data_IF_883106015587
#
_entry.id   IF_883106015587
#
_cell.length_a   1.000
_cell.length_b   1.000
_cell.length_c   1.000
_cell.angle_alpha   90.00
_cell.angle_beta   90.00
_cell.angle_gamma   90.00
#
_symmetry.space_group_name_H-M   'P 1'
#
loop_
_entity.id
_entity.type
_entity.pdbx_description
1 polymer ?
#
# COMPACT_ATOMS: atom_id res chain seq x y z
N UNK A 1 18.58 -27.17 49.25
CA UNK A 1 17.79 -26.60 48.14
C UNK A 1 18.33 -26.65 46.88
N UNK A 2 19.60 -27.40 46.65
CA UNK A 2 20.37 -27.51 44.99
C UNK A 2 19.73 -28.59 44.62
N UNK A 3 19.53 -29.51 45.39
CA UNK A 3 19.53 -30.52 44.52
C UNK A 3 18.03 -31.33 43.57
N UNK A 4 16.71 -29.85 44.25
CA UNK A 4 15.33 -29.92 43.48
C UNK A 4 15.86 -28.76 42.24
N UNK A 5 16.53 -28.37 42.22
CA UNK A 5 16.83 -27.24 41.15
C UNK A 5 17.50 -27.89 39.74
N UNK A 6 18.56 -28.83 40.14
CA UNK A 6 19.34 -29.49 39.46
C UNK A 6 18.88 -30.76 39.05
N UNK A 7 17.42 -31.14 39.93
CA UNK A 7 16.47 -32.06 38.92
C UNK A 7 15.42 -31.29 37.70
N UNK A 8 14.48 -30.28 38.85
CA UNK A 8 14.02 -29.61 37.94
C UNK A 8 14.65 -29.28 36.45
N UNK A 9 15.79 -28.82 36.14
CA UNK A 9 16.55 -28.32 35.19
C UNK A 9 16.96 -29.67 33.87
N UNK A 10 17.25 -30.51 34.43
CA UNK A 10 17.29 -31.79 33.90
C UNK A 10 16.72 -32.38 33.29
N UNK A 11 15.20 -32.22 34.11
CA UNK A 11 13.29 -32.79 33.50
C UNK A 11 13.12 -31.99 32.46
N UNK A 12 13.26 -30.37 32.00
CA UNK A 12 13.26 -29.53 31.24
C UNK A 12 14.17 -29.75 30.11
N UNK A 13 15.30 -30.15 30.10
CA UNK A 13 15.96 -30.48 28.96
C UNK A 13 16.07 -31.58 28.48
N UNK A 14 15.40 -32.33 29.20
CA UNK A 14 15.52 -34.18 28.59
C UNK A 14 13.87 -33.43 27.70
N UNK A 15 13.31 -32.98 28.31
CA UNK A 15 11.51 -32.49 27.95
C UNK A 15 11.88 -31.56 26.33
N UNK A 16 12.97 -30.60 26.31
CA UNK A 16 13.36 -29.69 25.28
C UNK A 16 13.92 -30.98 24.16
N UNK A 17 14.76 -31.24 24.65
CA UNK A 17 15.41 -32.33 23.39
C UNK A 17 14.84 -33.83 22.95
N UNK A 18 13.75 -33.94 23.87
CA UNK A 18 13.25 -35.47 23.40
C UNK A 18 11.44 -35.24 23.29
N UNK A 19 11.28 -34.34 24.22
CA UNK A 19 9.40 -33.73 23.67
C UNK A 19 9.18 -34.13 22.61
N UNK A 20 8.40 -34.36 22.05
CA UNK A 20 7.47 -34.48 20.97
C UNK A 20 7.58 -32.80 20.60
N UNK A 21 7.95 -32.52 19.11
CA UNK A 21 7.40 -31.00 18.86
C UNK A 21 6.13 -30.49 19.35
N UNK A 22 5.13 -29.84 20.34
CA UNK A 22 4.26 -29.28 20.47
C UNK A 22 4.10 -29.18 19.23
N UNK A 23 2.96 -29.73 18.92
CA UNK A 23 2.23 -29.36 17.66
C UNK A 23 1.47 -28.02 17.59
N UNK A 24 2.22 -27.24 17.80
CA UNK A 24 2.06 -25.48 17.34
C UNK A 24 0.79 -25.74 16.10
N UNK A 25 -0.22 -25.99 16.51
CA UNK A 25 -1.40 -25.67 15.46
C UNK A 25 -1.14 -24.15 14.82
N UNK A 26 -0.37 -24.60 13.10
CA UNK A 26 -0.01 -23.44 12.42
C UNK A 26 -1.27 -22.61 12.93
N UNK A 27 -1.15 -21.29 13.45
CA UNK A 27 -2.12 -19.98 13.21
C UNK A 27 -1.37 -19.05 11.83
N UNK A 28 -1.31 -20.14 10.94
CA UNK A 28 -1.57 -19.97 9.65
C UNK A 28 -3.10 -19.68 9.05
N UNK A 29 -3.53 -18.09 8.99
CA UNK A 29 -4.69 -17.75 8.77
C UNK A 29 -4.72 -18.26 7.10
N UNK A 30 -5.58 -19.20 6.81
CA UNK A 30 -6.04 -20.19 5.54
C UNK A 30 -7.29 -19.13 5.02
N UNK A 31 -6.67 -18.41 3.99
CA UNK A 31 -8.14 -17.85 2.66
C UNK A 31 -8.91 -19.01 2.43
N UNK A 32 -9.96 -18.42 2.55
CA UNK A 32 -10.82 -19.88 1.59
C UNK A 32 -11.47 -18.81 -0.03
N UNK A 33 -10.64 -19.36 -0.84
CA UNK A 33 -10.80 -18.80 -2.38
C UNK A 33 -11.90 -19.62 -3.06
N UNK A 34 -12.44 -20.86 -2.57
CA UNK A 34 -13.59 -21.28 -3.18
C UNK A 34 -14.66 -20.54 -3.81
N UNK A 35 -14.96 -19.11 -3.46
CA UNK A 35 -15.62 -18.18 -3.47
C UNK A 35 -15.19 -17.38 -5.04
N UNK A 36 -13.91 -17.51 -5.23
CA UNK A 36 -13.00 -16.42 -6.27
C UNK A 36 -13.14 -17.96 -7.81
N UNK A 37 -14.09 -19.01 -8.00
CA UNK A 37 -14.27 -19.61 -8.81
C UNK A 37 -15.16 -18.81 -9.66
N UNK A 38 -15.63 -18.13 -9.45
CA UNK A 38 -16.83 -17.41 -10.05
C UNK A 38 -15.42 -16.48 -11.41
N UNK A 39 -15.30 -16.99 -12.50
CA UNK A 39 -14.84 -15.66 -13.62
C UNK A 39 -14.85 -14.55 -12.91
N UNK A 40 -14.78 -13.42 -12.33
CA UNK A 40 -14.94 -11.87 -13.25
C UNK A 40 -14.30 -11.61 -13.95
N UNK A 41 -15.24 -11.24 -14.57
CA UNK A 41 -15.02 -10.67 -15.93
C UNK A 41 -14.53 -9.01 -15.79
N UNK A 42 -12.82 -9.36 -16.67
CA UNK A 42 -12.11 -8.84 -16.68
C UNK A 42 -12.31 -7.07 -17.55
N UNK A 43 -12.63 -5.96 -16.54
CA UNK A 43 -12.47 -4.65 -17.62
C UNK A 43 -11.63 -3.72 -17.79
N UNK A 44 -11.40 -3.83 -18.79
CA UNK A 44 -10.09 -3.34 -19.91
C UNK A 44 -9.50 -1.66 -19.60
N UNK A 45 -8.42 -1.38 -19.25
CA UNK A 45 -8.43 0.11 -19.18
C UNK A 45 -7.75 0.54 -19.82
N UNK A 46 -7.79 1.29 -21.27
CA UNK A 46 -6.92 2.14 -22.02
C UNK A 46 -6.70 3.36 -21.95
N UNK A 47 -5.86 4.58 -22.24
CA UNK A 47 -5.07 6.10 -22.10
C UNK A 47 -5.14 6.11 -23.67
N UNK A 48 -5.54 7.37 -24.07
CA UNK A 48 -5.78 8.02 -24.89
C UNK A 48 -5.05 9.58 -25.03
N UNK A 49 -4.61 10.06 -25.81
CA UNK A 49 -4.27 11.76 -25.76
C UNK A 49 -4.76 12.83 -24.88
N UNK A 50 -6.64 12.30 -24.84
CA UNK A 50 -7.14 13.17 -24.20
C UNK A 50 -7.72 12.67 -23.20
N UNK A 51 -7.80 11.24 -22.39
CA UNK A 51 -8.13 10.97 -21.53
C UNK A 51 -7.65 9.03 -20.90
N UNK A 52 -9.04 9.00 -20.75
CA UNK A 52 -8.71 7.17 -20.20
C UNK A 52 -10.13 6.44 -20.12
N UNK A 53 -10.41 5.22 -20.50
CA UNK A 53 -11.51 4.54 -20.86
C UNK A 53 -11.51 3.76 -20.10
N UNK A 54 -12.70 3.18 -19.44
CA UNK A 54 -12.50 1.98 -18.06
C UNK A 54 -13.98 1.20 -18.89
N UNK A 55 -13.70 -0.04 -19.46
CA UNK A 55 -14.47 -0.72 -20.39
C UNK A 55 -15.39 -0.27 -21.44
N UNK A 56 -16.65 -0.02 -21.66
CA UNK A 56 -17.26 0.59 -22.58
C UNK A 56 -17.77 2.45 -22.10
N UNK A 57 -17.16 2.48 -21.19
CA UNK A 57 -16.89 4.42 -20.51
C UNK A 57 -15.71 5.00 -21.03
N UNK A 58 -16.21 6.02 -21.50
CA UNK A 58 -14.91 7.06 -21.67
C UNK A 58 -14.87 8.31 -20.85
N UNK A 59 -14.02 8.61 -20.52
CA UNK A 59 -13.11 10.28 -19.52
C UNK A 59 -12.26 11.04 -20.19
N UNK A 60 -12.64 12.42 -20.44
CA UNK A 60 -12.02 13.18 -21.31
C UNK A 60 -11.23 13.96 -20.03
N UNK A 61 -10.14 14.46 -20.18
CA UNK A 61 -9.40 15.02 -19.23
C UNK A 61 -9.03 16.68 -19.77
N UNK A 62 -9.85 16.82 -20.97
CA UNK A 62 -9.53 18.31 -21.37
C UNK A 62 -9.95 19.09 -20.31
N UNK A 63 -9.13 20.25 -20.27
CA UNK A 63 -9.59 21.57 -19.11
C UNK A 63 -10.55 21.55 -19.87
N UNK A 64 -11.71 22.21 -19.95
CA UNK A 64 -11.97 23.49 -20.30
C UNK A 64 -11.44 24.49 -18.84
N UNK A 65 -10.67 25.12 -20.26
CA UNK A 65 -10.43 27.04 -19.71
C UNK A 65 -11.51 27.52 -20.17
N UNK A 66 -12.48 27.42 -19.01
CA UNK A 66 -13.40 28.62 -18.62
C UNK A 66 -12.51 29.82 -18.69
N UNK A 67 -12.31 30.70 -19.86
CA UNK A 67 -11.32 32.14 -20.20
C UNK A 67 -12.42 32.74 -19.49
N UNK A 68 -11.86 33.19 -17.89
CA UNK A 68 -11.73 33.78 -17.06
C UNK A 68 -11.78 35.34 -18.23
N UNK A 69 -12.85 35.75 -18.71
CA UNK A 69 -13.45 36.87 -19.28
C UNK A 69 -13.55 37.83 -18.49
N UNK A 70 -12.49 39.29 -19.05
CA UNK A 70 -12.86 40.24 -18.08
C UNK A 70 -14.45 41.09 -18.70
N UNK A 71 -14.52 41.61 -17.20
CA UNK A 71 -16.28 42.10 -17.45
C UNK A 71 -16.37 43.11 -18.41
N UNK A 72 -16.92 43.00 -19.74
CA UNK A 72 -17.09 44.61 -20.24
C UNK A 72 -18.66 43.49 -20.30
N UNK A 73 -19.51 44.87 -20.68
CA UNK A 73 -20.56 44.83 -20.28
C UNK A 73 -21.26 44.62 -22.00
N UNK A 74 -22.32 43.90 -22.64
CA UNK A 74 -23.30 44.04 -22.73
C UNK A 74 -24.51 43.08 -23.75
N UNK A 75 -25.66 42.65 -23.03
CA UNK A 75 -26.51 42.05 -23.98
C UNK A 75 -26.68 40.60 -24.49
N UNK A 76 -27.76 40.35 -24.17
CA UNK A 76 -28.25 38.91 -24.71
C UNK A 76 -28.21 37.42 -24.92
N UNK A 77 -28.81 37.10 -24.08
CA UNK A 77 -29.91 36.07 -24.24
C UNK A 77 -29.53 34.75 -24.98
N UNK A 78 -29.30 33.65 -24.32
CA UNK A 78 -30.02 32.30 -24.29
C UNK A 78 -29.82 31.17 -23.49
N UNK A 79 -30.33 30.62 -22.90
CA UNK A 79 -30.64 29.54 -22.38
C UNK A 79 -29.24 28.15 -22.59
N UNK A 80 -28.41 27.69 -21.44
CA UNK A 80 -29.42 26.07 -21.46
C UNK A 80 -29.20 25.78 -19.82
N UNK A 81 -29.77 25.12 -19.14
CA UNK A 81 -29.08 24.95 -17.58
C UNK A 81 -28.24 23.81 -17.58
N UNK A 82 -27.78 23.58 -16.34
CA UNK A 82 -27.01 22.60 -15.68
C UNK A 82 -26.15 21.75 -16.45
N UNK A 83 -25.01 21.45 -15.59
CA UNK A 83 -24.90 20.57 -14.38
C UNK A 83 -22.97 21.35 -13.80
N UNK A 84 -23.18 22.16 -12.61
CA UNK A 84 -22.11 22.33 -12.03
C UNK A 84 -21.70 21.72 -10.66
N UNK A 85 -23.32 21.06 -10.50
CA UNK A 85 -23.27 20.90 -8.81
C UNK A 85 -23.26 19.39 -8.73
N UNK A 86 -23.34 18.55 -9.50
CA UNK A 86 -22.97 16.91 -9.13
C UNK A 86 -21.46 16.88 -9.42
N UNK A 87 -20.42 17.65 -9.96
CA UNK A 87 -18.94 17.69 -9.78
C UNK A 87 -18.86 18.17 -8.22
N UNK A 88 -19.30 19.72 -8.06
CA UNK A 88 -19.05 19.56 -6.77
C UNK A 88 -19.50 19.19 -5.73
N UNK A 89 -20.54 18.25 -5.59
CA UNK A 89 -21.23 17.26 -4.72
C UNK A 89 -20.12 16.08 -4.41
N UNK A 90 -19.66 15.65 -5.37
CA UNK A 90 -18.94 14.74 -5.62
C UNK A 90 -17.61 14.66 -4.54
N UNK A 91 -16.77 16.67 -4.99
CA UNK A 91 -15.49 16.73 -4.48
C UNK A 91 -15.39 16.38 -3.20
N UNK A 92 -17.12 17.58 -2.89
CA UNK A 92 -16.98 17.83 -1.08
C UNK A 92 -17.30 16.59 -0.59
N UNK A 93 -18.31 15.40 -1.03
CA UNK A 93 -18.75 14.22 -0.30
C UNK A 93 -17.22 13.40 -0.18
N UNK A 94 -16.35 13.17 -1.23
CA UNK A 94 -14.99 12.74 -1.04
C UNK A 94 -14.00 14.08 -0.32
N UNK A 95 -13.58 14.76 -0.12
CA UNK A 95 -12.71 15.52 0.63
C UNK A 95 -13.06 15.57 2.27
N UNK A 96 -14.43 15.50 2.18
CA UNK A 96 -15.30 14.80 3.68
C UNK A 96 -14.81 13.76 4.57
N UNK A 97 -14.86 12.94 3.47
CA UNK A 97 -14.54 11.38 3.56
C UNK A 97 -13.15 11.02 3.62
N UNK A 98 -11.85 12.10 2.96
CA UNK A 98 -10.87 11.74 3.10
C UNK A 98 -10.24 12.07 4.41
N UNK A 99 -9.76 10.95 5.37
CA UNK A 99 -9.54 11.23 7.06
C UNK A 99 -7.76 11.65 6.14
N UNK A 100 -7.12 12.33 7.39
CA UNK A 100 -5.93 12.47 7.06
C UNK A 100 -4.44 11.34 7.64
N UNK A 101 -4.21 10.28 6.03
CA UNK A 101 -4.00 9.32 6.47
C UNK A 101 -2.30 9.71 6.57
N UNK A 102 -1.88 9.51 8.05
CA UNK A 102 -0.21 9.50 8.33
C UNK A 102 0.17 7.98 7.65
N UNK A 103 1.46 8.16 6.37
CA UNK A 103 2.21 7.22 6.40
C UNK A 103 2.71 6.32 7.58
N UNK A 104 2.45 5.33 8.02
CA UNK A 104 3.74 4.81 8.99
C UNK A 104 4.25 3.52 7.93
N UNK A 105 5.76 3.24 8.38
CA UNK A 105 6.15 2.48 8.00
C UNK A 105 6.84 1.04 9.34
N UNK A 106 6.53 -0.02 8.84
CA UNK A 106 7.28 -0.72 9.79
C UNK A 106 8.51 -0.95 10.16
N UNK A 107 9.35 -0.35 9.42
CA UNK A 107 10.43 -0.02 9.54
C UNK A 107 11.42 1.01 8.57
N UNK A 108 10.68 2.19 9.53
CA UNK A 108 11.33 3.42 8.99
C UNK A 108 13.18 3.40 8.85
N UNK A 109 13.77 3.73 7.50
CA UNK A 109 15.34 3.59 7.18
C UNK A 109 15.11 5.10 6.65
N UNK A 110 15.75 5.83 7.77
CA UNK A 110 16.49 7.36 7.50
C UNK A 110 17.59 7.55 6.45
N UNK A 111 17.70 7.90 5.70
CA UNK A 111 19.14 8.62 4.41
C UNK A 111 20.28 8.29 5.20
N UNK A 112 19.86 8.26 5.89
CA UNK A 112 21.77 8.41 6.93
C UNK A 112 21.94 7.15 7.39
N UNK A 113 20.75 6.55 7.91
CA UNK A 113 20.92 5.49 8.24
C UNK A 113 21.00 4.12 6.99
N UNK A 114 20.66 3.90 6.36
CA UNK A 114 20.84 3.60 5.04
C UNK A 114 22.36 3.63 4.29
N UNK A 115 22.55 4.60 4.44
CA UNK A 115 24.03 4.63 4.09
C UNK A 115 24.75 4.70 4.88
N UNK A 116 24.90 4.78 6.01
CA UNK A 116 25.52 3.87 7.49
C UNK A 116 25.54 2.23 7.05
N UNK A 117 24.57 1.99 6.91
CA UNK A 117 24.31 0.20 6.47
C UNK A 117 24.90 -0.38 5.37
N UNK A 118 25.20 0.47 4.18
CA UNK A 118 25.56 0.32 3.09
C UNK A 118 27.17 0.27 3.22
N UNK A 119 27.13 1.10 4.06
CA UNK A 119 28.84 1.20 4.43
C UNK A 119 29.35 0.00 4.89
N UNK A 120 28.39 -0.41 6.01
CA UNK A 120 28.93 -1.26 7.11
C UNK A 120 28.63 -3.04 6.09
N UNK A 121 28.31 -2.71 5.14
CA UNK A 121 27.92 -4.19 3.62
C UNK A 121 27.05 -4.85 4.38
N UNK A 122 25.81 -3.61 4.79
CA UNK A 122 24.42 -4.56 4.99
C UNK A 122 24.44 -4.65 6.22
N UNK A 123 24.98 -4.52 7.61
CA UNK A 123 24.87 -4.68 8.99
C UNK A 123 24.28 -3.89 9.40
N UNK A 124 23.03 -4.24 9.80
CA UNK A 124 22.14 -2.44 11.12
C UNK A 124 22.50 -2.51 11.95
N UNK A 125 22.18 -1.58 12.78
CA UNK A 125 22.49 -0.99 14.10
C UNK A 125 20.82 -1.52 14.47
N UNK A 126 21.19 -1.84 16.32
CA UNK A 126 19.75 -2.32 17.32
C UNK A 126 19.60 -3.24 17.05
N UNK A 127 19.90 -5.00 16.65
CA UNK A 127 19.35 -5.95 16.20
C UNK A 127 18.51 -6.38 15.37
N UNK A 128 18.51 -5.03 13.94
CA UNK A 128 17.99 -5.26 12.64
C UNK A 128 18.16 -6.51 12.03
N UNK A 129 17.43 -7.10 11.06
CA UNK A 129 18.14 -7.74 10.08
C UNK A 129 19.11 -7.21 8.92
N UNK A 130 20.28 -8.27 8.37
CA UNK A 130 21.28 -7.74 7.67
C UNK A 130 20.91 -7.36 6.02
N UNK A 131 20.78 -6.11 5.59
CA UNK A 131 20.19 -5.89 4.25
C UNK A 131 21.61 -6.31 3.21
N UNK A 132 21.44 -7.11 2.61
CA UNK A 132 21.95 -7.63 1.40
C UNK A 132 22.27 -6.82 0.11
N UNK A 133 23.53 -6.30 -0.28
CA UNK A 133 23.53 -5.20 -1.05
C UNK A 133 24.26 -5.85 -2.31
N UNK A 134 23.34 -6.16 -3.55
CA UNK A 134 24.25 -7.57 -4.73
C UNK A 134 24.23 -6.18 -5.63
N UNK A 135 25.38 -6.25 -5.82
CA UNK A 135 25.97 -5.39 -7.25
C UNK A 135 25.73 -6.08 -8.12
N UNK A 136 24.45 -5.84 -8.72
CA UNK A 136 24.48 -6.58 -10.23
C UNK A 136 24.76 -5.67 -10.98
N UNK A 137 26.13 -6.83 -11.42
CA UNK A 137 27.48 -6.68 -12.86
C UNK A 137 26.59 -6.58 -14.01
N UNK A 138 26.19 -5.57 -14.41
CA UNK A 138 25.90 -5.48 -15.64
C UNK A 138 27.23 -5.74 -16.67
N UNK A 139 27.44 -7.06 -16.99
CA UNK A 139 28.13 -7.58 -17.91
C UNK A 139 27.48 -7.09 -18.94
N UNK A 140 28.33 -6.01 -19.78
CA UNK A 140 27.87 -5.51 -21.07
C UNK A 140 28.98 -5.98 -22.28
#
# INVERSE_FOLDING_TARGET
MTIIYVIYYTVIIVQDLYGKPKDEKSQGESFDVSDMTDEEESIAVSESDGGFSVGDNQYETAYEEKQLAEPTEEAAATAEESKPHVLEKIQSAIEKKMEEVNTTYSDPMYSEELNNTIIARGLRHNGRDMVKVESLNNEI
#
